data_IF_910404003303
#
_entry.id   IF_910404003303
#
_cell.length_a   1.000
_cell.length_b   1.000
_cell.length_c   1.000
_cell.angle_alpha   90.00
_cell.angle_beta   90.00
_cell.angle_gamma   90.00
#
_symmetry.space_group_name_H-M   'P 1'
#
loop_
_entity.id
_entity.type
_entity.pdbx_description
1 polymer ?
#
# COMPACT_ATOMS: atom_id res chain seq x y z
N UNK A 1 6.86 0.40 24.56
CA UNK A 1 6.65 1.54 23.59
C UNK A 1 7.49 2.26 22.50
N UNK A 2 8.82 1.99 22.75
CA UNK A 2 9.76 1.97 21.49
C UNK A 2 9.79 1.47 20.32
N UNK A 3 9.69 0.36 20.73
CA UNK A 3 9.63 -0.66 19.31
C UNK A 3 8.55 -0.49 18.68
N UNK A 4 7.07 -0.45 19.53
CA UNK A 4 5.34 -0.50 18.35
C UNK A 4 6.16 1.13 17.64
N UNK A 5 6.57 1.87 17.92
CA UNK A 5 6.97 3.12 17.18
C UNK A 5 7.89 2.73 15.77
N UNK A 6 8.59 2.10 16.12
CA UNK A 6 9.76 2.01 15.29
C UNK A 6 9.11 0.80 13.94
N UNK A 7 8.82 -0.03 15.06
CA UNK A 7 7.69 -1.01 13.84
C UNK A 7 6.79 0.11 12.85
N UNK A 8 5.98 0.68 13.14
CA UNK A 8 4.88 1.37 12.54
C UNK A 8 5.34 2.63 11.74
N UNK A 9 7.06 2.89 12.27
CA UNK A 9 7.56 3.94 11.22
C UNK A 9 8.14 3.48 10.24
N UNK A 10 8.97 2.28 10.33
CA UNK A 10 9.02 1.24 9.32
C UNK A 10 8.24 0.96 8.59
N UNK A 11 7.21 0.52 8.60
CA UNK A 11 5.96 -0.17 8.30
C UNK A 11 5.16 0.99 7.18
N UNK A 12 5.16 2.21 7.47
CA UNK A 12 4.40 3.27 6.78
C UNK A 12 5.76 3.79 6.03
N UNK A 13 6.97 4.16 6.21
CA UNK A 13 7.84 3.94 4.88
C UNK A 13 7.65 2.83 4.54
N UNK A 14 7.62 1.71 4.22
CA UNK A 14 7.61 0.45 3.37
C UNK A 14 6.50 0.46 2.68
N UNK A 15 5.08 0.86 3.09
CA UNK A 15 4.27 1.51 2.63
C UNK A 15 4.49 2.32 1.36
N UNK A 16 4.91 3.44 1.77
CA UNK A 16 5.19 4.94 1.03
C UNK A 16 5.50 4.28 -0.74
N UNK A 17 6.93 3.74 0.01
CA UNK A 17 7.62 3.40 -1.07
C UNK A 17 7.26 2.38 -1.95
N UNK A 18 6.62 0.95 -1.57
CA UNK A 18 5.60 -0.03 -2.49
C UNK A 18 4.54 0.98 -3.22
N UNK A 19 3.57 1.96 -2.53
CA UNK A 19 2.45 2.62 -3.00
C UNK A 19 3.18 3.29 -4.30
N UNK A 20 4.29 3.95 -4.48
CA UNK A 20 4.63 4.56 -5.01
C UNK A 20 5.33 3.72 -5.97
N UNK A 21 6.00 2.65 -6.11
CA UNK A 21 6.61 1.57 -7.31
C UNK A 21 5.13 0.94 -7.91
N UNK A 22 3.87 0.89 -7.15
CA UNK A 22 2.66 0.48 -7.91
C UNK A 22 1.93 1.31 -8.69
N UNK A 23 2.16 2.80 -8.19
CA UNK A 23 1.46 3.59 -9.30
C UNK A 23 2.20 4.36 -10.25
N UNK A 24 4.17 4.22 -9.90
CA UNK A 24 4.58 3.98 -11.30
C UNK A 24 4.44 2.99 -12.51
N UNK A 25 4.82 1.62 -12.10
CA UNK A 25 3.78 0.44 -12.88
C UNK A 25 2.87 0.37 -13.20
N UNK A 26 2.05 1.05 -12.41
CA UNK A 26 0.29 1.79 -13.28
C UNK A 26 0.11 2.64 -14.04
N UNK A 27 1.24 3.67 -14.15
CA UNK A 27 1.36 4.67 -15.08
C UNK A 27 2.06 3.80 -16.65
N UNK A 28 3.28 3.04 -16.70
CA UNK A 28 4.19 2.84 -17.21
C UNK A 28 2.71 1.80 -17.88
N UNK A 29 2.18 0.89 -17.79
CA UNK A 29 1.44 0.01 -17.94
C UNK A 29 0.52 0.53 -18.95
N UNK A 30 -0.23 1.39 -18.70
CA UNK A 30 -1.29 2.66 -19.27
C UNK A 30 -1.00 3.39 -20.50
N UNK A 31 0.38 3.36 -20.42
CA UNK A 31 0.83 3.61 -21.74
C UNK A 31 1.26 3.12 -22.95
N UNK A 32 1.76 1.57 -22.27
CA UNK A 32 1.76 0.48 -23.13
C UNK A 32 0.49 0.11 -23.86
N UNK A 33 -0.70 0.21 -23.20
CA UNK A 33 -1.92 -0.48 -23.54
C UNK A 33 -2.20 0.94 -24.80
N UNK A 34 -2.05 1.90 -24.68
CA UNK A 34 -2.14 3.00 -25.50
C UNK A 34 -1.54 2.71 -26.66
N UNK A 35 -0.32 2.23 -26.42
CA UNK A 35 0.67 2.45 -27.95
C UNK A 35 0.31 1.09 -28.36
N UNK A 36 -0.03 -0.10 -27.67
CA UNK A 36 -0.49 -1.25 -28.57
C UNK A 36 -2.53 -1.43 -28.88
N UNK A 37 -2.65 0.17 -28.54
CA UNK A 37 -4.78 0.28 -29.27
C UNK A 37 -5.34 -0.81 -28.14
N UNK A 38 -5.42 -1.22 -27.14
CA UNK A 38 -5.59 -2.49 -26.35
C UNK A 38 -7.24 -1.31 -25.58
N UNK A 39 -8.74 -1.79 -25.69
CA UNK A 39 -9.52 -1.27 -25.24
C UNK A 39 -9.28 -1.75 -24.37
N UNK A 40 -8.29 -1.48 -22.88
CA UNK A 40 -8.60 -1.91 -21.43
C UNK A 40 -8.66 -0.30 -20.97
N UNK A 41 -9.72 0.26 -19.90
CA UNK A 41 -9.55 1.17 -19.03
C UNK A 41 -8.93 0.94 -17.53
N UNK A 42 -7.86 1.37 -17.77
CA UNK A 42 -6.87 1.32 -16.17
C UNK A 42 -7.30 1.89 -15.15
N UNK A 43 -8.10 3.46 -15.93
CA UNK A 43 -8.40 4.62 -14.75
C UNK A 43 -9.21 3.65 -12.93
N UNK A 44 -10.34 2.31 -13.22
CA UNK A 44 -10.35 1.78 -11.97
C UNK A 44 -9.69 1.10 -11.07
N UNK A 45 -8.39 0.76 -11.72
CA UNK A 45 -7.40 -0.11 -10.72
C UNK A 45 -6.58 1.02 -10.00
N UNK A 46 -6.37 2.20 -11.40
CA UNK A 46 -5.68 3.16 -10.39
C UNK A 46 -6.55 3.52 -9.56
N UNK A 47 -7.35 4.12 -9.32
CA UNK A 47 -8.03 4.85 -8.65
C UNK A 47 -8.21 4.09 -7.50
N UNK A 48 -8.67 2.38 -7.36
CA UNK A 48 -8.40 1.97 -6.33
C UNK A 48 -7.31 1.87 -5.34
N UNK A 49 -6.05 1.77 -6.40
CA UNK A 49 -4.85 1.82 -5.83
C UNK A 49 -4.50 3.28 -4.99
N UNK A 50 -4.51 4.62 -5.42
CA UNK A 50 -4.57 5.86 -5.18
C UNK A 50 -4.93 5.40 -3.68
N UNK A 51 -6.50 5.58 -3.53
CA UNK A 51 -7.23 5.02 -2.22
C UNK A 51 -7.14 4.21 -1.36
N UNK A 52 -6.49 3.07 -2.26
CA UNK A 52 -6.05 1.94 -0.72
C UNK A 52 -4.38 2.51 -0.18
N UNK A 53 -3.86 2.79 -0.75
CA UNK A 53 -2.28 3.22 -0.78
C UNK A 53 -2.57 4.54 0.00
N UNK A 54 -3.27 5.36 0.22
CA UNK A 54 -3.23 6.49 0.74
C UNK A 54 -3.87 6.07 2.47
N UNK A 55 -4.87 5.14 2.30
CA UNK A 55 -5.71 4.68 3.46
C UNK A 55 -4.45 3.62 4.58
N UNK A 56 -3.31 2.94 4.01
CA UNK A 56 -2.73 2.33 4.58
C UNK A 56 -1.44 3.56 4.96
N UNK A 57 -0.82 4.05 3.92
CA UNK A 57 -0.05 5.27 4.21
C UNK A 57 -0.45 6.02 5.69
N UNK A 58 -2.02 6.46 5.87
CA UNK A 58 -2.22 7.34 6.60
C UNK A 58 -2.55 6.70 7.64
N UNK A 59 -3.18 5.57 7.96
CA UNK A 59 -3.02 4.63 8.85
C UNK A 59 -1.83 4.05 9.57
N UNK A 60 -1.01 3.80 9.12
CA UNK A 60 0.24 3.45 9.44
C UNK A 60 0.89 5.02 10.36
N UNK A 61 1.05 5.83 9.31
CA UNK A 61 1.43 7.07 10.21
C UNK A 61 0.98 7.69 11.48
N UNK A 62 -0.43 7.15 11.50
CA UNK A 62 -1.82 7.93 12.42
C UNK A 62 -1.52 7.40 13.87
N UNK A 63 -1.09 5.87 13.18
CA UNK A 63 -0.52 4.96 14.48
C UNK A 63 0.73 5.08 15.42
N UNK A 64 1.54 5.60 14.79
CA UNK A 64 3.03 6.37 14.91
C UNK A 64 2.51 7.13 15.33
N UNK A 65 1.76 7.89 15.04
CA UNK A 65 1.55 9.39 15.98
C UNK A 65 0.78 9.14 17.56
N UNK A 66 0.18 8.85 17.17
CA UNK A 66 -0.78 8.20 18.37
C UNK A 66 0.11 7.72 19.10
N UNK A 67 0.76 6.89 19.30
CA UNK A 67 2.04 5.65 20.18
C UNK A 67 2.39 7.09 20.50
N UNK A 68 2.98 8.31 19.71
CA UNK A 68 4.17 9.40 20.21
C UNK A 68 2.98 9.90 21.09
N UNK A 69 1.79 10.61 21.15
CA UNK A 69 0.88 11.30 21.97
C UNK A 69 0.94 10.24 22.98
N UNK A 70 0.81 9.27 23.22
CA UNK A 70 0.62 8.01 24.21
C UNK A 70 1.76 8.33 25.28
N UNK A 71 2.68 7.99 24.94
CA UNK A 71 4.43 8.06 25.69
C UNK A 71 4.68 9.80 26.25
N UNK A 72 4.12 10.91 25.21
CA UNK A 72 4.42 12.16 25.75
C UNK A 72 3.33 12.21 26.98
N UNK A 73 2.33 11.75 27.07
CA UNK A 73 1.26 11.96 28.37
C UNK A 73 1.77 10.66 29.55
N UNK A 74 2.63 10.12 29.05
CA UNK A 74 3.04 8.73 30.41
C UNK A 74 2.07 7.45 30.12
N UNK A 75 1.58 7.32 29.25
CA UNK A 75 0.16 6.58 29.44
C UNK A 75 1.12 5.57 28.08
N UNK A 76 0.66 3.98 28.54
CA UNK A 76 0.87 3.16 27.99
C UNK A 76 -0.22 2.44 26.82
N UNK A 77 0.26 1.68 25.82
CA UNK A 77 -0.52 1.38 25.13
C UNK A 77 -0.49 -0.36 25.47
N UNK A 78 -1.44 -0.96 25.57
CA UNK A 78 -1.51 -2.27 25.63
C UNK A 78 -1.64 -3.10 24.41
N UNK A 79 -0.57 -4.08 24.31
CA UNK A 79 -0.57 -4.85 23.00
C UNK A 79 0.04 -3.55 21.58
N UNK A 80 0.70 -2.66 21.96
CA UNK A 80 1.36 -1.48 21.21
C UNK A 80 1.82 -2.43 19.78
N UNK A 81 2.96 -3.17 20.42
CA UNK A 81 4.26 -3.74 19.60
C UNK A 81 3.07 -5.02 18.91
N UNK A 82 2.36 -5.88 19.39
CA UNK A 82 0.88 -6.33 18.26
C UNK A 82 0.75 -5.42 17.62
N UNK A 83 -0.34 -4.32 17.66
CA UNK A 83 -0.85 -3.24 16.81
C UNK A 83 -0.28 -3.03 16.03
N UNK A 84 0.82 -2.23 16.21
CA UNK A 84 2.17 -2.20 14.98
C UNK A 84 2.26 -2.68 14.15
N UNK A 85 2.57 -4.48 14.40
CA UNK A 85 3.01 -5.93 13.64
C UNK A 85 1.66 -5.62 12.13
N UNK A 86 0.26 -5.63 13.23
CA UNK A 86 -0.72 -5.78 12.29
C UNK A 86 -1.02 -4.82 11.45
N UNK A 87 -0.68 -3.61 11.91
CA UNK A 87 -1.16 -2.48 11.00
C UNK A 87 0.40 -2.73 9.89
N UNK A 88 1.29 -2.69 10.02
CA UNK A 88 2.19 -2.90 9.10
C UNK A 88 2.48 -4.13 8.36
N UNK A 89 2.25 -5.23 8.78
CA UNK A 89 2.37 -6.50 8.17
C UNK A 89 1.14 -7.01 7.33
N UNK A 90 0.07 -7.11 7.97
CA UNK A 90 -1.13 -7.81 7.49
C UNK A 90 -1.65 -6.96 6.09
N UNK A 91 -1.61 -5.76 6.18
CA UNK A 91 -1.89 -5.01 5.09
C UNK A 91 -0.95 -4.87 3.52
N UNK A 92 0.64 -5.02 4.33
CA UNK A 92 1.62 -5.43 2.96
C UNK A 92 1.41 -6.86 2.18
N UNK A 93 1.32 -7.75 3.61
CA UNK A 93 0.72 -9.00 2.62
C UNK A 93 -0.17 -9.28 1.48
N UNK A 94 -1.84 -8.35 1.64
CA UNK A 94 -2.86 -8.14 1.68
C UNK A 94 -2.71 -7.16 0.25
N UNK A 95 -1.78 -6.42 0.37
CA UNK A 95 -1.51 -5.58 -0.99
C UNK A 95 -0.62 -5.94 -1.96
N UNK A 96 0.18 -6.75 -1.91
CA UNK A 96 1.66 -7.27 -2.87
C UNK A 96 0.28 -8.79 -3.21
N UNK A 97 -0.46 -9.02 -3.12
CA UNK A 97 -1.10 -9.78 -3.48
C UNK A 97 -2.66 -9.33 -4.48
N UNK A 98 -3.19 -8.51 -4.24
CA UNK A 98 -3.72 -7.40 -4.90
C UNK A 98 -3.25 -6.35 -6.01
N UNK A 99 -2.15 -6.03 -5.87
CA UNK A 99 -1.35 -5.64 -6.66
C UNK A 99 -0.69 -6.47 -7.73
N UNK A 100 -0.36 -7.88 -7.13
CA UNK A 100 -0.19 -8.76 -8.37
C UNK A 100 -1.30 -8.97 -9.54
N UNK A 101 -2.45 -9.01 -8.75
CA UNK A 101 -3.86 -9.10 -9.51
C UNK A 101 -3.82 -7.83 -10.30
N UNK A 102 -3.84 -6.75 -10.09
CA UNK A 102 -3.83 -5.00 -10.51
C UNK A 102 -2.95 -5.24 -12.01
N UNK A 103 -2.10 -5.95 -11.64
CA UNK A 103 -0.38 -5.73 -12.89
C UNK A 103 -0.52 -7.05 -13.89
N UNK A 104 -1.26 -8.77 -13.00
CA UNK A 104 -1.27 -9.49 -14.12
C UNK A 104 -2.35 -9.76 -14.71
N UNK A 105 -3.69 -9.31 -13.98
CA UNK A 105 -5.18 -9.46 -14.79
C UNK A 105 -4.90 -8.77 -16.42
N UNK A 106 -4.40 -7.21 -16.29
CA UNK A 106 -4.08 -6.68 -17.34
C UNK A 106 -3.23 -7.43 -18.55
N UNK A 107 -2.30 -7.95 -17.94
CA UNK A 107 -1.17 -8.56 -18.91
C UNK A 107 -2.09 -10.08 -19.37
N UNK A 108 -2.90 -10.86 -18.78
CA UNK A 108 -3.62 -11.67 -19.32
C UNK A 108 -4.55 -11.10 -20.61
N UNK A 109 -5.30 -10.17 -20.26
CA UNK A 109 -5.75 -9.42 -21.45
C UNK A 109 -5.18 -9.21 -22.54
N UNK A 110 -3.79 -9.46 -22.33
CA UNK A 110 -3.08 -8.86 -23.53
C UNK A 110 -2.36 -10.28 -24.84
N UNK A 111 -2.46 -11.28 -23.41
CA UNK A 111 -2.39 -12.89 -24.55
C UNK A 111 -3.61 -13.20 -24.93
N UNK A 112 -4.96 -12.55 -24.78
CA UNK A 112 -6.00 -13.38 -25.52
C UNK A 112 -6.14 -12.62 -26.57
N UNK A 113 -5.12 -11.50 -27.20
CA UNK A 113 -5.65 -10.79 -28.00
C UNK A 113 -4.36 -11.49 -28.98
N UNK A 114 -3.65 -11.96 -28.57
CA UNK A 114 -2.91 -12.40 -30.02
C UNK A 114 -2.67 -14.22 -30.03
#
# INVERSE_FOLDING_TARGET
MKTAKIISLIGGILYLFYWLGILFTLFQLNTLYSDLSINYNPWPVVIGTIVWGLVLVSANFGFFYYLRQKEKKEAEVKNAVLYSLLIAVVPLVLYLVLSTFAVVAPLYTLTDTF
#
